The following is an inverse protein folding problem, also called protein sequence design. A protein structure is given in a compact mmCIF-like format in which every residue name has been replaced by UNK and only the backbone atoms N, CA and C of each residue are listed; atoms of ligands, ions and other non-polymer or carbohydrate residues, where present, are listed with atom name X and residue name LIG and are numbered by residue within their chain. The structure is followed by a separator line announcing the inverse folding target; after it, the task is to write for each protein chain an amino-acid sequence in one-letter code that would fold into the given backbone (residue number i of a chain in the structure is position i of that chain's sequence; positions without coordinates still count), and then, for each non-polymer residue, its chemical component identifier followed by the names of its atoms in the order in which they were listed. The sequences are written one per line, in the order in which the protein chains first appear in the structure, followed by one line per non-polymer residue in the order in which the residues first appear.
data_IF_782883338623
#
_entry.id   IF_782883338623
#
_cell.length_a   1.000
_cell.length_b   1.000
_cell.length_c   1.000
_cell.angle_alpha   90.00
_cell.angle_beta   90.00
_cell.angle_gamma   90.00
#
_symmetry.space_group_name_H-M   'P 1'
#
loop_
_entity.id
_entity.type
_entity.pdbx_description
1 polymer ?
#
# COMPACT_ATOMS: atom_id res chain seq x y z
N UNK A 1 -11.03 -0.07 -6.66
CA UNK A 1 -10.10 -0.95 -7.44
C UNK A 1 -9.78 0.04 -8.63
N UNK A 2 -8.31 0.19 -8.82
CA UNK A 2 -7.89 1.42 -9.56
C UNK A 2 -8.81 1.39 -10.73
N UNK A 3 -9.13 0.37 -11.37
CA UNK A 3 -9.16 -0.14 -12.61
C UNK A 3 -11.19 0.30 -12.86
N UNK A 4 -10.98 0.40 -11.97
CA UNK A 4 -13.22 0.55 -12.02
C UNK A 4 -12.74 2.57 -11.63
N UNK A 5 -12.44 2.43 -10.94
CA UNK A 5 -12.06 4.28 -10.44
C UNK A 5 -11.48 5.22 -12.28
N UNK A 6 -10.83 4.38 -13.17
CA UNK A 6 -10.53 4.74 -14.35
C UNK A 6 -11.86 4.78 -14.98
N UNK A 7 -12.65 3.51 -15.08
CA UNK A 7 -13.76 3.41 -15.85
C UNK A 7 -15.26 4.20 -15.16
N UNK A 8 -15.05 4.64 -14.26
CA UNK A 8 -15.92 5.44 -13.69
C UNK A 8 -15.74 7.22 -14.23
N UNK A 9 -14.54 7.67 -14.23
CA UNK A 9 -14.18 8.94 -14.76
C UNK A 9 -14.28 9.23 -15.96
N UNK A 10 -14.38 7.68 -16.74
CA UNK A 10 -14.32 7.80 -18.11
C UNK A 10 -15.92 7.81 -18.41
N UNK A 11 -16.76 7.76 -18.08
CA UNK A 11 -18.13 6.96 -17.81
C UNK A 11 -18.76 7.96 -16.95
N UNK A 12 -18.10 9.01 -16.07
CA UNK A 12 -18.29 10.53 -15.99
C UNK A 12 -19.42 9.71 -14.18
N UNK A 13 -19.08 9.01 -13.84
CA UNK A 13 -19.72 8.87 -12.81
C UNK A 13 -18.89 9.23 -11.24
N UNK A 14 -17.80 9.50 -11.52
CA UNK A 14 -16.74 10.86 -11.14
C UNK A 14 -16.12 11.49 -11.46
N UNK A 15 -15.90 12.59 -11.21
CA UNK A 15 -15.01 13.65 -12.03
C UNK A 15 -13.26 13.63 -11.65
N UNK A 16 -12.98 13.05 -10.42
CA UNK A 16 -11.90 13.30 -9.98
C UNK A 16 -11.50 11.78 -8.90
N UNK A 17 -10.30 11.32 -9.18
CA UNK A 17 -9.94 10.23 -8.87
C UNK A 17 -8.28 10.23 -7.96
N UNK A 18 -7.81 9.80 -6.68
CA UNK A 18 -6.42 9.27 -5.88
C UNK A 18 -6.44 8.20 -6.34
N UNK A 19 -5.29 8.17 -7.14
CA UNK A 19 -4.99 7.17 -7.68
C UNK A 19 -3.59 6.14 -7.36
N UNK A 20 -2.93 5.53 -7.34
CA UNK A 20 -1.90 5.08 -7.18
C UNK A 20 -1.06 4.43 -8.74
N UNK A 21 0.26 5.19 -9.01
CA UNK A 21 0.98 5.26 -9.97
C UNK A 21 0.90 4.61 -11.25
N UNK A 22 -0.09 3.72 -11.56
CA UNK A 22 0.07 3.03 -13.24
C UNK A 22 -1.12 3.57 -13.73
N UNK A 23 -1.12 4.37 -14.17
CA UNK A 23 -2.15 4.45 -15.04
C UNK A 23 -2.02 5.35 -16.48
N UNK A 24 -3.12 4.96 -17.54
CA UNK A 24 -2.61 5.34 -19.21
C UNK A 24 -2.29 6.98 -18.96
N UNK A 25 -1.44 7.86 -18.80
CA UNK A 25 -1.13 9.50 -18.65
C UNK A 25 -1.95 9.73 -19.79
N UNK A 26 -1.86 9.35 -20.90
CA UNK A 26 -1.96 10.09 -22.51
C UNK A 26 -3.69 10.07 -22.18
N UNK A 27 -4.48 9.36 -21.30
CA UNK A 27 -6.19 9.85 -21.51
C UNK A 27 -6.35 10.39 -20.07
N UNK A 28 -5.59 11.02 -19.33
CA UNK A 28 -5.76 11.26 -17.86
C UNK A 28 -4.69 13.10 -17.77
N UNK A 29 -5.05 13.91 -17.14
CA UNK A 29 -4.89 15.31 -16.46
C UNK A 29 -4.37 14.39 -15.58
N UNK A 30 -3.20 14.53 -14.68
CA UNK A 30 -2.66 14.59 -13.04
C UNK A 30 -1.65 15.94 -12.69
N UNK A 31 -2.11 15.57 -11.32
CA UNK A 31 -1.03 16.28 -10.34
C UNK A 31 -0.76 15.34 -9.37
N UNK A 32 0.37 15.24 -8.77
CA UNK A 32 0.88 14.29 -8.08
C UNK A 32 0.58 14.80 -6.41
N UNK A 33 0.33 13.65 -5.93
CA UNK A 33 -0.38 14.59 -4.40
C UNK A 33 0.75 13.84 -3.65
N UNK A 34 1.50 13.00 -3.40
CA UNK A 34 2.24 12.16 -2.72
C UNK A 34 3.40 11.07 -3.04
N UNK A 35 4.60 11.12 -2.74
CA UNK A 35 5.55 9.24 -2.64
C UNK A 35 5.38 8.93 -1.63
N UNK A 36 4.74 7.32 -1.08
CA UNK A 36 4.77 6.62 -0.51
C UNK A 36 5.42 5.75 -0.17
N UNK A 37 6.36 5.17 0.88
CA UNK A 37 7.17 4.40 1.22
C UNK A 37 6.04 2.91 1.41
N UNK A 38 6.45 2.07 0.88
CA UNK A 38 5.51 0.52 0.83
C UNK A 38 6.68 -0.63 1.54
N UNK A 39 6.27 -0.51 2.89
CA UNK A 39 7.10 -1.39 3.99
C UNK A 39 6.86 -2.47 4.54
N UNK A 40 7.75 -3.20 4.81
CA UNK A 40 7.03 -4.62 6.02
C UNK A 40 7.34 -4.18 7.54
N UNK A 41 6.26 -4.11 8.24
CA UNK A 41 5.88 -3.63 9.70
C UNK A 41 5.62 -5.22 10.56
N UNK A 42 5.69 -5.04 12.03
CA UNK A 42 5.41 -5.90 13.43
C UNK A 42 5.64 -5.18 14.52
N UNK A 43 5.16 -5.46 15.28
CA UNK A 43 4.77 -5.28 16.64
C UNK A 43 6.72 -4.65 17.15
N UNK A 44 7.10 -3.54 18.30
CA UNK A 44 8.21 -3.56 18.35
C UNK A 44 9.06 -4.57 19.43
N UNK A 45 8.23 -5.22 19.50
CA UNK A 45 8.66 -5.82 20.30
C UNK A 45 8.90 -7.73 19.66
N UNK A 46 8.53 -7.68 18.79
CA UNK A 46 8.13 -8.88 17.85
C UNK A 46 9.75 -9.63 17.70
N UNK A 47 9.35 -11.20 17.60
CA UNK A 47 10.51 -11.68 18.04
C UNK A 47 10.35 -12.61 16.60
N UNK A 48 11.44 -12.74 16.14
CA UNK A 48 11.34 -13.80 14.31
C UNK A 48 11.95 -14.70 15.05
N UNK A 49 11.26 -15.81 13.83
CA UNK A 49 11.60 -17.29 14.12
C UNK A 49 13.42 -17.34 13.37
N UNK A 50 13.30 -16.59 12.44
CA UNK A 50 14.83 -16.34 12.19
C UNK A 50 15.29 -15.11 12.30
N UNK A 51 16.60 -15.38 13.32
CA UNK A 51 17.35 -13.88 13.96
C UNK A 51 17.54 -13.01 12.60
N UNK A 52 16.91 -12.08 13.06
CA UNK A 52 17.62 -10.65 12.28
C UNK A 52 17.17 -10.88 10.73
N UNK A 53 16.16 -11.35 10.25
CA UNK A 53 16.03 -11.57 8.57
C UNK A 53 16.41 -9.87 8.29
N UNK A 54 16.88 -9.97 6.84
CA UNK A 54 17.29 -9.45 6.28
C UNK A 54 16.98 -9.31 4.64
N UNK A 55 16.11 -10.18 4.25
CA UNK A 55 15.67 -10.40 2.89
C UNK A 55 13.85 -10.81 2.99
N UNK A 56 13.18 -10.76 2.03
CA UNK A 56 12.00 -11.32 2.02
C UNK A 56 11.15 -12.98 2.21
N UNK A 57 12.39 -13.72 1.45
CA UNK A 57 12.63 -15.35 1.73
C UNK A 57 12.84 -15.24 3.64
N UNK A 58 13.71 -14.55 3.58
CA UNK A 58 13.60 -15.03 5.75
C UNK A 58 12.34 -14.37 6.61
N UNK A 59 11.61 -14.10 5.81
CA UNK A 59 10.23 -13.81 6.17
C UNK A 59 9.07 -14.43 6.18
N UNK A 60 9.80 -15.66 5.15
CA UNK A 60 8.49 -16.79 5.15
C UNK A 60 8.05 -17.63 5.92
N UNK A 61 9.27 -17.55 7.63
CA UNK A 61 8.95 -18.53 8.43
C UNK A 61 7.88 -17.53 9.13
N UNK A 62 7.74 -16.64 9.14
CA UNK A 62 6.58 -15.68 9.91
C UNK A 62 5.23 -15.82 9.50
N UNK A 63 4.35 -15.51 10.64
CA UNK A 63 2.96 -14.96 9.89
C UNK A 63 2.49 -13.60 9.14
N UNK A 64 2.01 -14.30 7.93
CA UNK A 64 1.57 -12.82 7.24
C UNK A 64 0.53 -12.44 8.19
N UNK A 65 0.02 -11.25 8.12
CA UNK A 65 -1.38 -10.73 8.17
C UNK A 65 -1.55 -10.17 6.90
N UNK A 66 -2.42 -10.26 6.26
CA UNK A 66 -2.94 -9.69 4.15
C UNK A 66 -3.91 -9.23 4.47
N UNK A 67 -4.14 -8.16 3.64
CA UNK A 67 -5.49 -8.06 2.73
C UNK A 67 -6.45 -9.26 2.21
N UNK A 68 -7.70 -9.20 2.28
CA UNK A 68 -8.31 -10.05 1.01
C UNK A 68 -8.37 -9.66 -0.03
N UNK A 69 -8.32 -10.81 -1.21
CA UNK A 69 -7.95 -11.11 -2.60
C UNK A 69 -8.86 -9.51 -3.15
N UNK A 70 -8.21 -9.05 -4.19
CA UNK A 70 -8.63 -7.97 -4.75
C UNK A 70 -8.53 -6.32 -3.99
N UNK A 71 -8.01 -6.67 -3.44
CA UNK A 71 -7.42 -5.34 -2.28
C UNK A 71 -6.09 -5.24 -3.14
N UNK A 72 -5.90 -3.65 -3.38
CA UNK A 72 -4.69 -3.05 -4.02
C UNK A 72 -3.65 -3.25 -3.50
N UNK A 73 -3.81 -2.87 -2.03
CA UNK A 73 -2.44 -3.22 -0.95
C UNK A 73 -1.91 -4.81 -1.62
N UNK A 74 -3.01 -5.55 -0.88
CA UNK A 74 -2.26 -6.88 -1.71
C UNK A 74 -1.55 -7.40 -2.63
N UNK A 75 -2.77 -7.07 -3.52
CA UNK A 75 -2.06 -6.81 -5.28
C UNK A 75 -0.37 -6.45 -5.52
N UNK A 76 -0.03 -5.37 -5.07
CA UNK A 76 1.48 -5.00 -4.60
C UNK A 76 2.10 -6.23 -4.19
N UNK A 77 1.81 -6.63 -3.08
CA UNK A 77 2.50 -7.38 -2.23
C UNK A 77 2.63 -8.83 -2.98
N UNK A 78 1.93 -9.55 -4.03
CA UNK A 78 1.66 -10.30 -4.77
C UNK A 78 2.36 -9.96 -6.08
N UNK A 79 2.23 -8.78 -6.70
CA UNK A 79 3.63 -8.22 -7.84
C UNK A 79 5.07 -8.41 -7.06
N UNK A 80 5.49 -8.26 -5.94
CA UNK A 80 6.73 -8.01 -5.47
C UNK A 80 6.71 -9.45 -4.99
N UNK A 81 5.97 -10.13 -4.68
CA UNK A 81 6.62 -11.52 -4.49
C UNK A 81 6.90 -12.51 -5.55
N UNK A 82 6.01 -12.31 -6.82
CA UNK A 82 6.35 -12.95 -7.60
C UNK A 82 7.56 -12.27 -8.55
N UNK A 83 7.42 -11.42 -8.55
CA UNK A 83 9.47 -10.62 -9.55
C UNK A 83 10.21 -11.26 -8.84
N UNK A 84 9.97 -12.09 -7.40
CA UNK A 84 11.46 -12.94 -6.58
C UNK A 84 10.86 -14.52 -6.25
N UNK A 85 9.72 -14.58 -7.16
CA UNK A 85 9.58 -16.25 -7.46
C UNK A 85 9.29 -16.97 -6.27
N UNK A 86 8.51 -15.98 -5.16
CA UNK A 86 7.79 -16.43 -4.16
C UNK A 86 5.89 -15.73 -4.33
N UNK A 87 5.25 -16.52 -3.72
CA UNK A 87 4.06 -16.33 -3.23
C UNK A 87 3.75 -15.94 -1.94
N UNK A 88 2.25 -15.71 -1.79
CA UNK A 88 1.63 -15.64 -0.69
C UNK A 88 1.59 -16.91 0.32
N UNK A 89 0.94 -17.86 -0.30
CA UNK A 89 1.19 -19.55 -0.13
C UNK A 89 2.32 -20.10 0.29
N UNK A 90 4.07 -18.99 0.10
CA UNK A 90 5.18 -19.68 0.44
C UNK A 90 5.28 -19.19 2.28
N UNK A 91 4.26 -18.59 2.73
CA UNK A 91 4.48 -18.35 3.89
C UNK A 91 3.65 -19.28 5.18
N UNK A 92 4.58 -19.18 6.14
CA UNK A 92 4.83 -20.59 7.01
C UNK A 92 3.26 -20.82 7.17
N UNK A 93 2.25 -19.42 7.36
CA UNK A 93 0.95 -19.10 7.82
C UNK A 93 0.90 -17.95 7.44
N UNK A 94 -0.70 -17.84 6.86
CA UNK A 94 -1.15 -16.04 6.28
C UNK A 94 -2.41 -16.46 7.04
N UNK A 95 -2.85 -14.65 7.72
CA UNK A 95 -4.02 -15.00 7.59
C UNK A 95 -4.93 -13.59 6.75
N UNK A 96 -5.69 -13.65 6.37
CA UNK A 96 -7.02 -13.36 5.05
C UNK A 96 -7.36 -11.79 6.02
N UNK A 97 -7.04 -10.67 6.22
CA UNK A 97 -7.89 -9.91 7.09
C UNK A 97 -8.64 -9.04 6.07
N UNK A 98 -9.95 -8.33 5.76
CA UNK A 98 -10.56 -7.56 5.12
C UNK A 98 -10.42 -5.91 5.21
N UNK A 99 -9.82 -5.58 6.60
CA UNK A 99 -9.91 -4.09 6.57
C UNK A 99 -8.37 -3.71 7.52
N UNK A 100 -7.74 -2.75 7.01
CA UNK A 100 -6.17 -2.13 7.37
C UNK A 100 -6.36 -1.98 8.95
N UNK A 101 -7.29 -1.80 9.20
CA UNK A 101 -7.45 -1.12 10.77
C UNK A 101 -7.32 -2.27 11.43
N UNK A 102 -8.18 -3.50 10.99
CA UNK A 102 -7.92 -4.57 11.84
C UNK A 102 -6.50 -5.14 11.92
N UNK A 103 -5.94 -5.31 10.90
CA UNK A 103 -4.28 -5.81 10.54
C UNK A 103 -3.59 -5.05 11.40
N UNK A 104 -3.78 -3.73 11.58
CA UNK A 104 -2.98 -2.80 12.55
C UNK A 104 -2.92 -2.88 13.73
N UNK A 105 -4.65 -3.59 14.38
CA UNK A 105 -4.96 -4.22 15.85
C UNK A 105 -3.70 -5.23 16.09
N UNK A 106 -4.31 -6.12 15.06
CA UNK A 106 -3.28 -7.77 15.36
C UNK A 106 -1.57 -7.31 14.85
N UNK A 107 -1.30 -6.55 14.58
CA UNK A 107 0.17 -5.81 14.49
C UNK A 107 0.79 -5.59 15.95
N UNK A 108 0.09 -4.68 16.65
CA UNK A 108 0.01 -4.33 17.84
C UNK A 108 -0.07 -5.34 18.67
N UNK A 109 -0.69 -6.42 18.38
CA UNK A 109 -0.86 -7.47 19.63
C UNK A 109 -0.05 -8.81 19.36
N UNK A 110 1.23 -8.32 18.45
CA UNK A 110 1.83 -9.10 18.25
C UNK A 110 1.65 -10.16 17.35
N UNK A 111 0.82 -10.25 16.71
CA UNK A 111 -0.24 -11.50 15.63
C UNK A 111 1.11 -12.24 14.58
N UNK A 112 2.08 -11.29 14.05
CA UNK A 112 2.60 -11.54 12.98
C UNK A 112 2.89 -10.09 12.45
N UNK A 113 3.55 -10.08 10.97
CA UNK A 113 3.88 -9.39 10.26
C UNK A 113 3.13 -8.87 8.92
N UNK A 114 3.22 -7.87 8.74
CA UNK A 114 2.44 -7.62 7.55
C UNK A 114 3.37 -6.16 6.46
N UNK A 115 2.50 -5.70 5.37
CA UNK A 115 3.35 -5.37 4.27
C UNK A 115 2.04 -3.98 4.05
N UNK A 116 2.40 -2.98 3.93
CA UNK A 116 1.93 -1.97 3.73
C UNK A 116 2.57 -0.46 3.64
N UNK A 117 1.64 0.81 3.39
CA UNK A 117 2.35 1.87 3.02
C UNK A 117 2.59 2.73 4.18
N UNK A 118 3.57 3.09 4.90
CA UNK A 118 4.17 3.99 5.90
C UNK A 118 3.16 4.62 6.09
N UNK A 119 2.15 5.87 5.60
CA UNK A 119 1.75 6.47 6.28
C UNK A 119 0.35 5.86 6.53
N UNK A 120 0.14 4.79 6.30
CA UNK A 120 -0.82 4.37 7.03
C UNK A 120 -1.05 3.75 8.82
N UNK A 121 0.58 3.71 8.87
CA UNK A 121 1.79 3.56 10.01
C UNK A 121 2.10 4.34 10.80
N UNK A 122 1.89 5.15 10.24
CA UNK A 122 2.78 6.42 10.88
C UNK A 122 2.69 6.93 12.35
N UNK A 123 1.92 7.01 12.60
CA UNK A 123 1.87 7.22 13.97
C UNK A 123 1.84 6.00 15.32
N UNK A 124 1.61 4.75 14.69
CA UNK A 124 2.35 3.70 15.58
C UNK A 124 3.49 3.45 15.41
N UNK A 125 4.43 3.72 14.39
CA UNK A 125 5.42 3.84 14.27
C UNK A 125 6.30 5.06 15.31
N UNK A 126 5.61 6.27 15.59
CA UNK A 126 5.81 7.67 15.79
C UNK A 126 6.45 6.95 17.70
N UNK A 127 4.52 6.39 17.70
CA UNK A 127 4.20 6.35 19.14
C UNK A 127 5.51 4.56 19.92
N UNK A 128 6.18 4.06 18.61
CA UNK A 128 7.17 2.98 19.09
C UNK A 128 6.31 1.88 19.07
N UNK A 129 4.81 1.47 19.24
CA UNK A 129 4.17 0.36 19.17
C UNK A 129 4.35 -0.11 17.85
N UNK A 130 4.65 0.40 16.86
CA UNK A 130 5.22 -1.00 15.52
C UNK A 130 6.46 -0.13 14.80
N UNK A 131 7.06 -0.87 14.45
CA UNK A 131 8.57 -1.10 13.56
C UNK A 131 8.60 -1.61 12.30
N UNK A 132 9.18 -0.87 11.76
CA UNK A 132 9.72 -1.41 10.19
C UNK A 132 10.37 -2.47 10.05
N UNK A 133 10.67 -3.35 9.46
CA UNK A 133 11.46 -4.64 9.48
C UNK A 133 12.25 -4.07 8.16
N UNK A 134 13.65 -3.71 8.43
CA UNK A 134 14.72 -3.28 7.45
C UNK A 134 15.01 -4.63 6.28
N UNK A 135 14.63 -4.93 5.37
CA UNK A 135 14.81 -5.68 4.47
C UNK A 135 16.34 -4.91 3.67
N UNK A 136 17.22 -5.58 3.06
CA UNK A 136 18.46 -5.12 2.08
C UNK A 136 17.30 -5.56 0.49
N UNK A 137 16.86 -6.40 0.16
CA UNK A 137 15.99 -6.68 -0.84
C UNK A 137 14.56 -6.28 -1.20
N UNK A 138 14.18 -4.97 -0.65
CA UNK A 138 12.89 -4.57 -0.42
C UNK A 138 13.09 -3.61 -0.05
N UNK A 139 12.72 -2.63 -1.00
CA UNK A 139 12.70 -1.22 -1.32
C UNK A 139 11.21 -0.95 -2.28
N UNK A 140 10.56 -0.12 -2.10
CA UNK A 140 9.44 0.18 -2.83
C UNK A 140 9.15 1.14 -2.58
N UNK A 141 8.85 2.57 -3.06
CA UNK A 141 7.89 3.62 -3.37
C UNK A 141 7.05 3.49 -4.53
N UNK A 142 5.68 4.18 -4.12
CA UNK A 142 5.02 4.60 -5.42
C UNK A 142 4.40 5.91 -5.01
N UNK A 143 3.72 6.60 -6.15
CA UNK A 143 3.65 8.15 -6.53
C UNK A 143 1.88 7.93 -6.09
N UNK A 144 1.25 9.05 -5.79
CA UNK A 144 -0.04 8.94 -5.56
C UNK A 144 -0.46 10.01 -6.28
N UNK A 145 -1.36 9.90 -7.06
CA UNK A 145 -1.84 10.84 -8.10
C UNK A 145 -3.35 11.67 -8.38
N UNK A 146 -3.76 12.30 -8.37
CA UNK A 146 -4.73 12.62 -8.64
C UNK A 146 -5.16 12.90 -9.70
N UNK A 147 -6.18 12.06 -10.46
CA UNK A 147 -6.25 12.25 -12.08
C UNK A 147 -7.85 12.90 -12.31
N UNK A 148 -7.80 13.62 -13.39
CA UNK A 148 -9.47 13.74 -14.16
C UNK A 148 -9.28 13.33 -15.61
N UNK A 149 -10.04 13.55 -16.48
CA UNK A 149 -10.45 13.45 -17.85
C UNK A 149 -9.66 14.92 -18.28
N UNK A 150 -8.73 14.28 -19.27
CA UNK A 150 -8.09 15.38 -20.10
C UNK A 150 -8.95 15.84 -20.62
N UNK A 151 -8.38 17.45 -20.68
CA UNK A 151 -9.25 18.74 -21.45
C UNK A 151 -10.77 18.93 -21.01
N UNK A 152 -10.79 18.45 -19.46
CA UNK A 152 -11.88 18.84 -18.61
C UNK A 152 -12.13 20.59 -18.61
N UNK A 153 -13.46 21.02 -18.62
CA UNK A 153 -13.49 22.51 -18.68
C UNK A 153 -13.47 22.42 -17.14
N UNK A 154 -13.35 21.78 -15.88
CA UNK A 154 -13.74 21.86 -14.23
C UNK A 154 -12.15 21.79 -14.32
N UNK A 155 -11.16 21.50 -15.07
CA UNK A 155 -9.93 21.46 -14.77
C UNK A 155 -8.92 22.59 -13.66
N UNK A 156 -9.37 23.70 -13.32
CA UNK A 156 -8.93 24.46 -12.46
C UNK A 156 -9.88 24.22 -11.34
N UNK A 157 -10.87 23.87 -10.99
CA UNK A 157 -11.79 23.07 -9.78
C UNK A 157 -10.94 22.25 -9.66
N UNK A 158 -10.63 21.37 -9.88
CA UNK A 158 -10.06 20.15 -9.58
C UNK A 158 -8.39 20.52 -8.67
N UNK A 159 -7.90 21.39 -10.20
CA UNK A 159 -6.49 22.04 -9.03
C UNK A 159 -6.77 22.67 -7.81
N UNK A 160 -7.54 23.32 -7.47
CA UNK A 160 -8.18 24.12 -6.53
C UNK A 160 -8.45 23.06 -4.87
N UNK A 161 -9.20 21.57 -5.53
CA UNK A 161 -9.63 20.51 -4.65
C UNK A 161 -8.06 20.19 -4.08
N UNK A 162 -7.73 19.65 -5.12
CA UNK A 162 -6.13 19.26 -4.53
C UNK A 162 -5.18 20.02 -3.94
N UNK A 163 -5.20 21.52 -4.08
CA UNK A 163 -4.09 22.49 -2.99
C UNK A 163 -5.01 22.28 -2.07
N UNK A 164 -6.12 22.10 -1.67
CA UNK A 164 -7.05 22.16 -0.18
C UNK A 164 -6.62 20.80 0.50
N UNK A 165 -6.28 19.35 -0.43
CA UNK A 165 -6.31 18.30 0.58
C UNK A 165 -4.96 17.86 0.60
N UNK A 166 -3.90 18.75 0.18
CA UNK A 166 -2.19 18.96 -0.10
C UNK A 166 -1.85 20.02 1.70
N UNK A 167 -2.70 20.92 1.69
CA UNK A 167 -2.48 21.49 2.61
C UNK A 167 -2.86 20.81 4.38
#
# INVERSE_FOLDING_TARGET
DRRQRQMCIRDRDINMALVEGNYPKENYEHRKYSTEDYIAVCAVGHKFEQENPKTMKELLQERLLVREAGSGTRNILEELLLARGMKIEDFQHYVEVENMHTIIGFLKKDCGISFMYKVAVEDELKKGTLREIQLSDFKMQHDFDFIWEKGSIYAGKYHAVCEELQS
#
